data_IF_606835514187
#
_entry.id   IF_606835514187
#
_cell.length_a   1.000
_cell.length_b   1.000
_cell.length_c   1.000
_cell.angle_alpha   90.00
_cell.angle_beta   90.00
_cell.angle_gamma   90.00
#
_symmetry.space_group_name_H-M   'P 1'
#
loop_
_entity.id
_entity.type
_entity.pdbx_description
1 polymer ?
#
# COMPACT_ATOMS: atom_id res chain seq x y z
N UNK A 1 52.14 4.49 57.99
CA UNK A 1 51.43 2.70 58.53
C UNK A 1 50.27 2.96 57.30
N UNK A 2 51.32 2.42 56.25
CA UNK A 2 50.24 1.23 55.17
C UNK A 2 49.12 0.59 55.39
N UNK A 3 48.42 0.52 54.26
CA UNK A 3 47.63 -0.47 54.61
C UNK A 3 47.29 -0.25 52.94
N UNK A 4 47.85 -0.86 52.10
CA UNK A 4 47.77 -1.45 50.43
C UNK A 4 46.72 -2.60 50.24
N UNK A 5 45.89 -2.05 49.74
CA UNK A 5 44.79 -3.20 49.24
C UNK A 5 44.42 -3.16 48.15
N UNK A 6 45.28 -4.31 47.07
CA UNK A 6 45.46 -4.24 45.24
C UNK A 6 44.00 -5.28 45.30
N UNK A 7 43.27 -5.05 44.94
CA UNK A 7 42.42 -5.97 44.32
C UNK A 7 42.71 -6.15 43.11
N UNK A 8 43.20 -7.64 42.98
CA UNK A 8 43.28 -8.52 41.92
C UNK A 8 41.96 -9.12 41.26
N UNK A 9 41.90 -8.28 40.07
CA UNK A 9 40.48 -8.56 39.03
C UNK A 9 41.03 -10.26 38.49
N UNK A 10 40.29 -10.98 38.76
CA UNK A 10 40.56 -12.26 38.14
C UNK A 10 39.86 -12.42 37.16
N UNK A 11 40.61 -12.49 35.79
CA UNK A 11 40.46 -12.32 34.41
C UNK A 11 40.35 -14.00 34.49
N UNK A 12 39.10 -14.95 34.64
CA UNK A 12 38.39 -15.96 34.34
C UNK A 12 37.27 -16.24 33.87
N UNK A 13 36.94 -15.98 32.64
CA UNK A 13 35.37 -16.93 32.01
C UNK A 13 35.01 -16.05 30.90
N UNK A 14 35.47 -15.86 29.79
CA UNK A 14 35.00 -15.51 28.19
C UNK A 14 34.43 -17.13 28.13
N UNK A 15 33.07 -17.40 28.69
CA UNK A 15 32.62 -18.56 27.68
C UNK A 15 31.68 -17.51 26.63
N UNK A 16 32.24 -18.27 25.28
CA UNK A 16 31.53 -17.76 24.31
C UNK A 16 30.55 -18.58 24.01
N UNK A 17 29.35 -17.81 24.67
CA UNK A 17 28.17 -18.58 23.82
C UNK A 17 27.91 -18.61 22.54
N UNK A 18 28.76 -19.26 21.57
CA UNK A 18 28.69 -19.04 20.20
C UNK A 18 27.07 -20.04 20.17
N UNK A 19 26.22 -19.00 19.50
CA UNK A 19 25.05 -19.35 18.91
C UNK A 19 25.49 -20.33 17.87
N UNK A 20 24.67 -21.57 18.39
CA UNK A 20 24.88 -22.97 17.50
C UNK A 20 24.70 -22.44 15.91
N UNK A 21 25.11 -22.55 14.86
CA UNK A 21 24.38 -22.18 13.24
C UNK A 21 23.26 -22.97 13.09
N UNK A 22 22.41 -21.82 12.68
CA UNK A 22 21.58 -22.55 12.68
C UNK A 22 21.29 -22.75 10.97
N UNK A 23 20.90 -24.55 11.10
CA UNK A 23 20.40 -25.53 10.40
C UNK A 23 19.77 -24.85 9.18
N UNK A 24 20.20 -25.14 7.90
CA UNK A 24 19.12 -24.63 6.74
C UNK A 24 17.48 -25.16 6.78
N UNK A 25 16.77 -24.48 7.17
CA UNK A 25 15.33 -24.81 7.20
C UNK A 25 15.09 -25.68 5.53
N UNK A 26 15.06 -27.10 5.32
CA UNK A 26 14.49 -27.50 4.36
C UNK A 26 13.30 -27.16 4.01
N UNK A 27 13.22 -26.46 3.21
CA UNK A 27 12.24 -25.98 2.36
C UNK A 27 11.29 -27.01 1.73
N UNK A 28 10.80 -28.00 2.00
CA UNK A 28 10.43 -29.28 1.13
C UNK A 28 8.93 -28.39 1.25
N UNK A 29 8.68 -28.56 -0.59
CA UNK A 29 7.66 -27.86 -1.37
C UNK A 29 6.26 -28.26 -0.34
N UNK A 30 5.78 -27.97 0.36
CA UNK A 30 4.63 -27.85 0.99
C UNK A 30 3.69 -26.64 0.15
N UNK A 31 2.77 -27.03 0.03
CA UNK A 31 1.82 -26.66 -0.79
C UNK A 31 1.24 -25.84 0.06
N UNK A 32 1.81 -24.60 -0.23
CA UNK A 32 1.71 -23.53 0.69
C UNK A 32 0.62 -22.48 -0.39
N UNK A 33 -0.49 -22.85 0.45
CA UNK A 33 -1.77 -22.00 -0.21
C UNK A 33 -1.15 -20.62 0.36
N UNK A 34 -0.87 -19.51 -0.85
CA UNK A 34 -0.84 -17.86 -0.91
C UNK A 34 -1.96 -17.61 -0.54
N UNK A 35 -1.39 -16.89 0.83
CA UNK A 35 -2.20 -16.22 1.53
C UNK A 35 -2.32 -14.47 0.77
N UNK A 36 -3.22 -13.98 0.02
CA UNK A 36 -2.95 -12.72 -0.53
C UNK A 36 -3.08 -11.51 0.80
N UNK A 37 -2.18 -10.24 0.61
CA UNK A 37 -1.98 -9.26 1.77
C UNK A 37 -2.44 -8.41 0.68
N UNK A 38 -3.33 -6.86 1.50
CA UNK A 38 -3.28 -5.79 0.70
C UNK A 38 -2.24 -4.80 1.82
N UNK A 39 -1.44 -4.23 1.34
CA UNK A 39 -0.75 -2.82 1.48
C UNK A 39 -1.57 -1.81 2.38
N UNK A 40 -2.61 -1.58 1.48
CA UNK A 40 -3.54 -0.70 2.04
C UNK A 40 -3.45 1.07 2.15
N UNK A 41 -2.00 1.29 2.41
CA UNK A 41 -0.98 2.74 2.21
C UNK A 41 -0.72 2.98 0.83
N UNK A 42 -0.68 2.56 -0.41
CA UNK A 42 -0.40 2.52 -1.58
C UNK A 42 -0.33 3.56 -1.94
N UNK A 43 0.88 4.61 -2.24
CA UNK A 43 1.28 6.14 -2.64
C UNK A 43 2.08 6.65 -2.60
N UNK A 44 2.47 7.98 -3.18
CA UNK A 44 3.85 8.30 -3.91
C UNK A 44 5.18 8.86 -2.81
N UNK A 45 4.17 8.41 -1.35
CA UNK A 45 5.21 8.61 -0.63
C UNK A 45 5.71 7.71 0.24
N UNK A 46 5.04 6.68 -0.67
CA UNK A 46 5.62 4.59 0.23
C UNK A 46 6.40 4.33 -0.77
N UNK A 47 6.94 4.91 -2.27
CA UNK A 47 7.37 4.63 -2.96
C UNK A 47 9.02 5.10 -2.96
N UNK A 48 9.68 4.61 -3.25
CA UNK A 48 11.49 5.19 -2.82
C UNK A 48 11.52 4.72 -4.26
N UNK A 49 12.73 4.85 -4.74
CA UNK A 49 13.55 5.24 -6.23
C UNK A 49 14.96 4.57 -5.63
N UNK A 50 15.44 3.22 -6.44
CA UNK A 50 16.43 2.69 -5.84
C UNK A 50 17.86 3.33 -6.44
N UNK A 51 18.88 2.96 -6.32
CA UNK A 51 20.29 3.67 -6.49
C UNK A 51 20.35 3.53 -8.09
N UNK A 52 19.90 3.10 -8.58
CA UNK A 52 19.34 2.99 -9.87
C UNK A 52 18.97 3.68 -10.58
N UNK A 53 18.06 4.61 -10.20
CA UNK A 53 17.25 5.82 -10.36
C UNK A 53 16.10 5.68 -10.91
N UNK A 54 15.61 4.28 -11.10
CA UNK A 54 14.75 3.72 -12.40
C UNK A 54 13.92 2.87 -11.37
N UNK A 55 14.42 1.73 -10.36
CA UNK A 55 13.38 0.69 -9.65
C UNK A 55 12.66 1.27 -8.68
N UNK A 56 11.33 1.14 -8.65
CA UNK A 56 10.75 1.78 -7.25
C UNK A 56 10.72 0.36 -6.43
N UNK A 57 10.51 0.80 -5.43
CA UNK A 57 10.90 0.31 -4.26
C UNK A 57 9.32 0.84 -3.05
N UNK A 58 8.09 -0.32 -3.22
CA UNK A 58 7.49 -0.43 -2.35
C UNK A 58 7.60 -0.18 -0.53
N UNK A 59 7.30 0.62 -0.04
CA UNK A 59 7.92 0.80 1.27
C UNK A 59 6.73 1.09 2.47
N UNK A 60 7.02 0.77 4.12
CA UNK A 60 5.83 0.76 5.10
C UNK A 60 5.13 -0.09 4.89
N UNK A 61 5.00 -1.21 5.35
CA UNK A 61 4.16 -2.40 5.40
C UNK A 61 3.05 -2.41 7.07
N UNK A 62 3.32 -1.18 7.56
CA UNK A 62 2.71 -0.86 8.60
C UNK A 62 1.38 -0.68 8.97
N UNK A 63 0.29 -0.58 7.11
CA UNK A 63 -0.70 -0.75 7.27
C UNK A 63 -1.60 -2.46 7.08
N UNK A 64 -0.15 -3.34 6.45
CA UNK A 64 -0.40 -4.18 5.94
C UNK A 64 -1.44 -5.16 6.23
N UNK A 65 -2.46 -5.90 5.63
CA UNK A 65 -2.95 -7.20 6.72
C UNK A 65 -3.68 -8.05 5.56
N UNK A 66 -4.02 -8.87 6.08
CA UNK A 66 -4.67 -10.27 4.82
C UNK A 66 -5.45 -9.36 4.15
N UNK A 67 -5.88 -9.76 2.97
CA UNK A 67 -6.92 -9.81 2.30
C UNK A 67 -7.97 -10.40 2.35
N UNK A 68 -9.08 -10.26 1.68
CA UNK A 68 -10.29 -10.83 1.44
C UNK A 68 -10.93 -11.28 3.41
N UNK A 69 -10.97 -10.20 3.40
CA UNK A 69 -11.86 -10.36 4.85
C UNK A 69 -13.36 -10.28 4.47
N UNK A 70 -13.88 -11.41 4.64
CA UNK A 70 -15.41 -11.18 5.08
C UNK A 70 -16.00 -10.43 5.71
N UNK A 71 -16.16 -9.47 5.86
CA UNK A 71 -17.75 -8.51 6.71
C UNK A 71 -19.16 -9.35 6.65
N UNK A 72 -19.56 -9.70 7.70
CA UNK A 72 -20.36 -10.56 7.80
C UNK A 72 -21.76 -9.75 9.01
N UNK A 73 -20.83 -8.56 9.48
CA UNK A 73 -22.14 -7.76 10.45
C UNK A 73 -21.67 -6.34 10.94
N UNK A 74 -22.49 -5.55 11.40
CA UNK A 74 -21.75 -3.82 11.61
C UNK A 74 -20.62 -3.94 12.09
N UNK A 75 -20.83 -4.71 13.10
CA UNK A 75 -19.59 -4.22 13.92
C UNK A 75 -18.34 -4.38 13.39
N UNK A 76 -18.04 -5.68 12.47
CA UNK A 76 -16.75 -5.84 11.77
C UNK A 76 -16.56 -4.66 10.16
N UNK A 77 -17.82 -4.18 10.05
CA UNK A 77 -17.99 -3.52 9.03
C UNK A 77 -17.12 -2.35 9.88
N UNK A 78 -17.76 -1.66 10.58
CA UNK A 78 -17.13 -0.03 11.38
C UNK A 78 -15.62 -0.44 12.14
N UNK A 79 -15.50 -1.58 12.46
CA UNK A 79 -13.88 -2.02 13.01
C UNK A 79 -12.74 -1.97 11.92
N UNK A 80 -13.41 -2.18 10.19
CA UNK A 80 -12.74 -2.07 9.21
C UNK A 80 -12.44 -0.37 8.95
N UNK A 81 -13.73 0.08 9.00
CA UNK A 81 -13.49 1.88 8.78
C UNK A 81 -12.56 2.26 9.73
N UNK A 82 -12.77 2.05 10.86
CA UNK A 82 -11.56 2.49 11.91
C UNK A 82 -10.44 2.20 11.72
N UNK A 83 -10.19 0.72 11.14
CA UNK A 83 -8.71 0.75 11.13
C UNK A 83 -8.42 1.29 9.83
N UNK A 84 -9.11 1.58 8.66
CA UNK A 84 -9.06 2.28 7.68
C UNK A 84 -8.52 3.46 8.33
N UNK A 85 -9.29 4.16 9.02
CA UNK A 85 -8.99 5.73 8.82
C UNK A 85 -8.03 6.31 9.96
N UNK A 86 -7.24 4.84 10.69
CA UNK A 86 -6.25 5.33 10.98
C UNK A 86 -5.19 5.11 10.33
N UNK A 87 -4.87 3.62 9.23
CA UNK A 87 -3.77 3.21 8.58
C UNK A 87 -3.39 3.23 7.21
N UNK A 88 -4.64 4.55 6.70
CA UNK A 88 -4.42 4.78 5.15
C UNK A 88 -4.72 6.25 4.90
N UNK A 89 -4.42 6.57 3.87
CA UNK A 89 -3.76 8.59 3.39
C UNK A 89 -5.48 8.44 2.76
N UNK A 90 -5.90 9.50 3.22
CA UNK A 90 -7.76 9.47 2.83
C UNK A 90 -7.85 9.89 1.24
N UNK A 91 -6.79 10.91 0.99
CA UNK A 91 -6.79 10.87 -0.58
C UNK A 91 -6.52 9.64 -1.66
N UNK A 92 -6.20 8.79 -0.89
CA UNK A 92 -5.22 7.20 -1.98
C UNK A 92 -6.42 6.34 -1.46
N UNK A 93 -7.29 6.39 0.26
CA UNK A 93 -8.28 5.53 0.17
C UNK A 93 -9.28 4.72 -0.77
N UNK A 94 -9.62 4.03 -1.15
CA UNK A 94 -10.34 2.88 -1.71
C UNK A 94 -11.94 3.40 -0.67
N UNK A 95 -12.99 3.80 -2.44
CA UNK A 95 -14.27 4.37 -1.50
C UNK A 95 -15.58 3.41 -0.79
N UNK A 96 -15.11 1.84 -0.83
CA UNK A 96 -15.38 0.96 0.13
C UNK A 96 -14.60 1.07 1.51
N UNK A 97 -13.74 1.43 1.97
CA UNK A 97 -12.99 1.71 2.96
C UNK A 97 -13.56 3.03 3.86
N UNK A 98 -14.49 3.83 3.48
CA UNK A 98 -15.22 5.08 3.58
C UNK A 98 -16.40 4.47 4.96
N UNK A 99 -17.00 3.60 3.85
CA UNK A 99 -18.89 2.88 4.18
C UNK A 99 -18.72 1.19 3.69
N UNK A 100 -18.07 0.65 4.75
CA UNK A 100 -17.87 -0.71 4.71
C UNK A 100 -19.54 -1.47 4.73
N UNK A 101 -19.50 -2.08 3.43
CA UNK A 101 -20.98 -2.82 3.92
C UNK A 101 -20.65 -4.21 3.88
N UNK A 102 -22.12 -4.87 5.31
CA UNK A 102 -22.02 -6.22 5.54
C UNK A 102 -22.57 -7.11 4.21
N UNK A 103 -22.35 -8.09 4.43
CA UNK A 103 -22.45 -8.92 3.08
C UNK A 103 -21.34 -9.19 2.08
N UNK A 104 -19.83 -8.51 2.19
CA UNK A 104 -19.39 -8.04 1.22
C UNK A 104 -17.62 -8.78 1.95
N UNK A 105 -17.05 -8.92 1.14
CA UNK A 105 -15.27 -9.24 1.19
C UNK A 105 -14.47 -7.88 0.22
N UNK A 106 -13.74 -7.56 1.89
CA UNK A 106 -12.42 -6.38 1.03
C UNK A 106 -11.07 -7.29 0.73
N UNK A 107 -11.28 -6.87 -0.10
CA UNK A 107 -9.84 -7.63 -1.27
C UNK A 107 -8.82 -6.91 -1.22
N UNK A 108 -7.48 -7.63 -2.39
CA UNK A 108 -6.84 -6.93 -2.69
C UNK A 108 -6.82 -5.52 -3.38
N UNK A 109 -8.19 -5.48 -4.50
CA UNK A 109 -8.54 -4.24 -4.86
C UNK A 109 -8.49 -3.10 -4.55
N UNK A 110 -8.70 -2.74 -2.98
CA UNK A 110 -8.44 -1.85 -2.55
C UNK A 110 -6.76 -1.10 -2.50
N UNK A 111 -6.08 -1.88 -2.75
CA UNK A 111 -4.57 -1.14 -3.47
C UNK A 111 -4.53 -0.86 -5.14
N UNK A 112 -5.02 -1.76 -5.89
CA UNK A 112 -5.65 -1.22 -7.27
C UNK A 112 -6.22 -0.19 -7.49
N UNK A 113 -7.23 0.26 -6.15
CA UNK A 113 -7.41 1.83 -6.18
C UNK A 113 -6.40 2.71 -5.95
N UNK A 114 -5.73 2.24 -4.87
CA UNK A 114 -4.46 3.17 -4.46
C UNK A 114 -3.77 3.62 -5.20
N UNK A 115 -3.50 2.62 -6.28
CA UNK A 115 -1.91 2.57 -7.31
C UNK A 115 -2.61 3.58 -8.50
N UNK A 116 -4.36 3.38 -8.78
CA UNK A 116 -4.54 4.46 -9.66
C UNK A 116 -4.53 5.76 -9.51
N UNK A 117 -4.66 5.85 -7.99
CA UNK A 117 -4.47 7.22 -7.18
C UNK A 117 -3.00 7.77 -7.23
N UNK A 118 -2.06 6.43 -7.37
CA UNK A 118 -0.87 6.88 -7.65
C UNK A 118 -0.05 7.38 -8.55
N UNK A 119 -0.81 6.75 -9.47
CA UNK A 119 -0.05 6.85 -10.88
C UNK A 119 -0.60 8.29 -11.39
N UNK A 120 -2.17 8.61 -11.19
CA UNK A 120 -2.36 9.58 -11.11
C UNK A 120 -1.44 10.83 -10.87
N UNK A 121 -1.64 10.73 -9.37
CA UNK A 121 -0.56 11.65 -8.59
C UNK A 121 0.98 11.90 -9.41
N UNK A 122 1.56 10.80 -10.00
CA UNK A 122 2.98 10.74 -10.88
C UNK A 122 2.89 11.50 -11.69
N UNK A 123 1.66 11.44 -12.65
CA UNK A 123 1.27 12.31 -13.81
C UNK A 123 0.81 13.60 -13.58
N UNK A 124 0.48 14.13 -12.75
CA UNK A 124 -0.27 15.21 -12.34
C UNK A 124 0.33 16.16 -10.90
N UNK A 125 0.78 15.38 -10.51
CA UNK A 125 1.88 16.05 -8.74
C UNK A 125 0.52 16.41 -8.12
N UNK A 126 -0.64 15.70 -7.87
CA UNK A 126 -1.19 15.94 -6.88
C UNK A 126 -2.41 14.32 -7.00
N UNK A 127 -3.17 14.23 -5.86
CA UNK A 127 -4.10 12.69 -6.15
C UNK A 127 -5.41 13.36 -7.05
N UNK A 128 -6.07 12.77 -7.18
CA UNK A 128 -7.24 12.66 -8.44
C UNK A 128 -8.04 13.43 -7.32
N UNK A 129 -8.50 12.92 -6.17
CA UNK A 129 -9.15 14.00 -4.92
C UNK A 129 -8.54 15.39 -4.64
N UNK A 130 -8.15 15.57 -4.39
CA UNK A 130 -7.04 16.81 -3.82
C UNK A 130 -7.29 17.73 -5.00
N UNK A 131 -8.06 18.63 -5.07
CA UNK A 131 -8.29 19.58 -5.85
C UNK A 131 -8.61 20.97 -5.57
N UNK A 132 -8.31 22.69 -5.76
CA UNK A 132 -8.38 23.61 -5.30
C UNK A 132 -9.71 23.50 -4.68
N UNK A 133 -11.15 23.24 -5.31
CA UNK A 133 -12.27 22.92 -4.32
C UNK A 133 -12.49 22.31 -3.04
N UNK A 134 -11.59 20.85 -2.75
CA UNK A 134 -11.38 20.30 -1.92
C UNK A 134 -10.35 20.44 -0.63
N UNK A 135 -9.35 21.24 -1.35
CA UNK A 135 -7.84 21.96 -0.23
C UNK A 135 -8.40 23.06 -0.05
N UNK A 136 -8.78 23.86 -0.45
CA UNK A 136 -8.99 25.52 -0.36
C UNK A 136 -10.21 26.08 -0.23
N UNK A 137 -11.09 25.40 -0.79
CA UNK A 137 -12.92 25.90 -0.73
C UNK A 137 -13.07 25.16 0.59
N UNK A 138 -12.84 24.32 1.45
CA UNK A 138 -13.53 23.67 2.59
C UNK A 138 -13.98 22.44 2.01
N UNK A 139 -13.86 21.62 0.37
CA UNK A 139 -14.72 20.76 0.21
C UNK A 139 -13.86 19.58 0.73
N UNK A 140 -14.78 18.47 0.78
CA UNK A 140 -14.79 17.00 1.27
C UNK A 140 -14.34 15.99 0.30
N UNK A 141 -12.52 15.67 0.57
CA UNK A 141 -12.14 14.63 -0.05
C UNK A 141 -12.95 13.38 0.04
N UNK A 142 -12.82 12.99 0.94
CA UNK A 142 -13.93 11.58 1.52
C UNK A 142 -14.99 12.09 0.20
N UNK A 143 -15.92 12.83 0.11
CA UNK A 143 -16.78 13.02 -0.46
C UNK A 143 -16.78 12.76 -1.87
N UNK A 144 -15.45 13.55 -2.63
CA UNK A 144 -14.91 13.33 -3.57
C UNK A 144 -14.79 12.14 -3.96
N UNK A 145 -14.19 11.10 -3.22
CA UNK A 145 -13.32 9.95 -3.50
C UNK A 145 -15.22 9.07 -3.45
N UNK A 146 -15.78 8.92 -2.47
CA UNK A 146 -16.64 8.21 -2.66
C UNK A 146 -18.08 8.63 -3.72
N UNK A 147 -17.69 9.35 -4.12
CA UNK A 147 -18.80 10.07 -5.24
C UNK A 147 -17.62 9.32 -6.55
N UNK A 148 -16.39 9.32 -6.81
CA UNK A 148 -15.76 9.04 -8.00
C UNK A 148 -15.76 10.35 -8.29
N UNK A 149 -15.24 11.71 -8.11
CA UNK A 149 -15.51 13.08 -8.28
C UNK A 149 -14.22 13.79 -8.72
N UNK A 150 -13.24 13.05 -10.13
CA UNK A 150 -12.04 13.53 -10.53
C UNK A 150 -12.11 13.54 -12.03
N UNK A 151 -11.01 14.38 -12.49
CA UNK A 151 -11.15 15.04 -13.87
C UNK A 151 -9.54 15.27 -14.21
N UNK A 152 -9.52 14.36 -15.21
CA UNK A 152 -7.96 14.88 -15.85
C UNK A 152 -8.05 16.61 -16.43
N UNK A 153 -6.93 16.80 -16.34
CA UNK A 153 -6.14 18.30 -17.02
C UNK A 153 -6.77 18.11 -18.83
N UNK A 154 -7.40 19.32 -18.99
CA UNK A 154 -7.58 19.45 -20.39
C UNK A 154 -6.64 19.26 -21.18
N UNK A 155 -5.60 20.01 -20.65
CA UNK A 155 -3.76 19.99 -22.26
C UNK A 155 -3.22 18.97 -21.11
N UNK A 156 -3.90 17.44 -21.30
CA UNK A 156 -3.24 16.49 -20.73
C UNK A 156 -2.21 15.77 -22.02
N UNK A 157 -0.76 16.33 -21.39
CA UNK A 157 0.22 15.98 -22.57
C UNK A 157 0.67 14.31 -22.61
N UNK A 158 -0.16 13.16 -21.99
CA UNK A 158 -0.21 11.56 -21.58
C UNK A 158 -0.52 10.70 -22.02
N UNK A 159 -0.43 9.84 -22.67
CA UNK A 159 -0.95 8.79 -23.86
C UNK A 159 -2.72 8.68 -23.46
N UNK A 160 -3.18 8.50 -23.71
CA UNK A 160 -4.85 7.46 -23.57
C UNK A 160 -4.56 6.38 -23.21
N UNK A 161 -3.66 5.78 -23.19
CA UNK A 161 -3.13 4.32 -22.68
C UNK A 161 -3.15 4.70 -21.19
N UNK A 162 -2.55 5.64 -20.42
CA UNK A 162 -2.29 6.24 -19.19
C UNK A 162 -3.56 6.23 -18.67
N UNK A 163 -4.57 7.14 -19.41
CA UNK A 163 -5.72 7.58 -19.36
C UNK A 163 -6.57 6.58 -18.84
N UNK A 164 -6.55 5.65 -19.39
CA UNK A 164 -7.39 4.72 -19.49
C UNK A 164 -7.46 3.14 -18.52
N UNK A 165 -5.42 3.68 -18.21
CA UNK A 165 -5.31 2.17 -17.24
C UNK A 165 -5.75 3.03 -15.45
N UNK A 166 -5.50 4.81 -15.51
CA UNK A 166 -5.61 5.17 -14.34
C UNK A 166 -7.27 5.05 -13.88
N UNK A 167 -8.42 4.96 -14.91
CA UNK A 167 -9.89 5.30 -14.86
C UNK A 167 -10.43 3.51 -14.93
N UNK A 168 -9.49 2.52 -14.93
CA UNK A 168 -9.54 1.36 -14.62
C UNK A 168 -9.51 1.08 -13.39
N UNK A 169 -8.33 1.58 -12.85
CA UNK A 169 -8.14 0.86 -11.60
C UNK A 169 -8.78 2.00 -10.65
N UNK A 170 -9.37 3.01 -10.94
CA UNK A 170 -10.25 4.25 -9.92
C UNK A 170 -12.04 3.58 -10.64
N UNK A 171 -12.17 2.35 -11.27
CA UNK A 171 -13.11 1.65 -11.32
C UNK A 171 -14.24 1.98 -9.73
N UNK A 172 -15.19 2.99 -9.53
CA UNK A 172 -16.13 2.85 -8.04
C UNK A 172 -16.32 1.23 -7.22
N UNK A 173 -16.63 0.77 -8.38
CA UNK A 173 -16.91 -1.07 -7.99
C UNK A 173 -15.38 -1.92 -7.86
N UNK A 174 -14.94 -2.13 -6.76
CA UNK A 174 -13.99 -3.26 -6.83
C UNK A 174 -13.87 -4.11 -8.07
N UNK A 175 -14.76 -4.98 -7.86
CA UNK A 175 -14.92 -6.05 -9.13
C UNK A 175 -15.20 -5.28 -10.47
N UNK A 176 -15.06 -4.38 -11.13
CA UNK A 176 -14.46 -3.80 -12.32
C UNK A 176 -13.20 -3.36 -12.65
N UNK A 177 -12.50 -3.01 -11.21
CA UNK A 177 -11.11 -2.91 -11.12
C UNK A 177 -10.00 -4.15 -11.85
N UNK A 178 -8.66 -3.82 -12.55
CA UNK A 178 -8.23 -4.81 -13.09
C UNK A 178 -7.40 -5.66 -11.93
N UNK A 179 -7.10 -7.07 -12.20
CA UNK A 179 -5.68 -7.97 -11.18
C UNK A 179 -4.57 -7.11 -11.75
N UNK A 180 -3.69 -7.19 -10.57
CA UNK A 180 -2.50 -6.41 -10.64
C UNK A 180 -1.83 -7.21 -12.16
N UNK A 181 -1.76 -8.65 -12.23
CA UNK A 181 -1.33 -9.07 -13.45
C UNK A 181 -1.79 -8.51 -14.59
N UNK A 182 -3.20 -7.75 -15.10
CA UNK A 182 -3.59 -7.14 -16.24
C UNK A 182 -2.75 -5.61 -16.42
N UNK A 183 -2.70 -5.09 -15.03
CA UNK A 183 -2.26 -3.99 -14.99
C UNK A 183 -0.94 -3.64 -15.61
N UNK A 184 0.17 -4.99 -14.78
CA UNK A 184 1.58 -5.32 -15.35
C UNK A 184 1.61 -5.58 -16.98
N UNK A 185 0.41 -6.14 -17.60
CA UNK A 185 0.91 -6.34 -18.99
C UNK A 185 0.33 -4.89 -19.54
N UNK A 186 -0.61 -4.49 -19.59
CA UNK A 186 -1.24 -3.06 -20.21
C UNK A 186 0.36 -2.45 -19.79
N UNK A 187 0.75 -1.72 -18.76
CA UNK A 187 1.95 -1.62 -18.83
C UNK A 187 2.97 -1.30 -19.39
N UNK A 188 3.28 -2.68 -19.73
CA UNK A 188 4.52 -3.48 -20.60
C UNK A 188 4.02 -3.37 -21.57
N UNK A 189 2.70 -3.37 -22.73
CA UNK A 189 2.62 -3.57 -23.67
C UNK A 189 2.43 -1.54 -24.47
N UNK A 190 1.92 -0.55 -23.43
CA UNK A 190 2.51 0.43 -23.37
C UNK A 190 3.61 0.94 -23.43
N UNK A 191 4.61 0.66 -23.07
CA UNK A 191 6.04 0.64 -23.14
C UNK A 191 6.48 0.04 -23.89
N UNK A 192 6.44 -1.15 -24.67
CA UNK A 192 6.47 -1.21 -26.25
C UNK A 192 6.11 -0.71 -27.45
N UNK A 193 5.08 -0.01 -27.05
CA UNK A 193 4.96 1.26 -28.10
C UNK A 193 5.68 2.18 -27.83
N UNK A 194 6.52 2.83 -26.98
CA UNK A 194 6.90 4.08 -27.20
C UNK A 194 8.50 4.01 -28.18
#
# INVERSE_FOLDING_TARGET
KADDDSLLFDAASTASDAYPPAEPMSLAPQDTQRVPYAHRDVKPANIMIDDDGVTGVLMDFGSTTRARIKISNRREAVAQQDVASVHTSMPYRAPELFDVKTDTILDEKVDIWSLGCTLYAMAYLHSPFETPSTVEQGGSIALAVTNGAYKFPNDDPYSPHIRDLITRCLAHDPQARPEIDDVLHDVHSALASI
#
